data_IF_426729441396
#
_entry.id   IF_426729441396
#
_cell.length_a   1.000
_cell.length_b   1.000
_cell.length_c   1.000
_cell.angle_alpha   90.00
_cell.angle_beta   90.00
_cell.angle_gamma   90.00
#
_symmetry.space_group_name_H-M   'P 1'
#
loop_
_entity.id
_entity.type
_entity.pdbx_description
1 polymer ?
#
# COMPACT_ATOMS: atom_id res chain seq x y z
N UNK A 1 8.61 17.14 -0.09
CA UNK A 1 7.08 17.29 0.09
C UNK A 1 6.50 18.04 -1.31
N UNK A 2 6.02 17.37 -2.50
CA UNK A 2 6.48 18.57 -3.51
C UNK A 2 4.97 19.33 -3.05
N UNK A 3 4.36 20.79 -4.38
CA UNK A 3 3.31 20.94 -3.68
C UNK A 3 1.81 20.48 -4.37
N UNK A 4 2.05 19.30 -5.04
CA UNK A 4 0.85 18.63 -5.15
C UNK A 4 0.31 17.80 -4.17
N UNK A 5 1.48 16.54 -3.66
CA UNK A 5 1.43 16.45 -2.05
C UNK A 5 0.76 17.49 -1.03
N UNK A 6 1.10 18.61 -1.03
CA UNK A 6 0.64 19.49 0.01
C UNK A 6 -0.68 20.11 -0.16
N UNK A 7 -1.32 20.26 -1.21
CA UNK A 7 -2.45 20.19 -1.61
C UNK A 7 -3.48 19.46 -1.23
N UNK A 8 -2.92 17.98 -1.91
CA UNK A 8 -3.79 16.72 -1.24
C UNK A 8 -3.70 16.75 -0.39
N UNK A 9 -2.83 16.76 0.70
CA UNK A 9 -2.77 16.70 2.40
C UNK A 9 -3.56 17.89 2.89
N UNK A 10 -3.58 19.20 2.20
CA UNK A 10 -4.54 20.33 2.94
C UNK A 10 -6.05 19.77 2.59
N UNK A 11 -6.61 19.87 1.23
CA UNK A 11 -7.84 19.14 1.02
C UNK A 11 -8.20 17.44 1.85
N UNK A 12 -7.75 17.13 2.37
CA UNK A 12 -7.85 15.64 3.30
C UNK A 12 -7.96 16.20 4.72
N UNK A 13 -7.20 17.16 4.84
CA UNK A 13 -7.33 17.33 6.39
C UNK A 13 -9.03 18.25 6.58
N UNK A 14 -9.10 19.23 5.44
CA UNK A 14 -10.42 19.84 5.21
C UNK A 14 -11.59 19.14 5.09
N UNK A 15 -11.74 17.81 4.59
CA UNK A 15 -12.63 16.77 4.52
C UNK A 15 -12.92 16.24 5.46
N UNK A 16 -11.71 15.24 6.46
CA UNK A 16 -11.96 14.95 7.62
C UNK A 16 -12.38 16.12 8.65
N UNK A 17 -12.05 17.36 8.67
CA UNK A 17 -12.58 18.09 9.42
C UNK A 17 -14.27 18.49 9.47
N UNK A 18 -14.80 18.34 8.00
CA UNK A 18 -16.11 18.37 7.86
C UNK A 18 -16.35 17.09 8.31
N UNK A 19 -16.08 16.24 8.08
CA UNK A 19 -16.78 14.74 8.52
C UNK A 19 -16.94 14.84 9.49
N UNK A 20 -15.46 15.10 10.56
CA UNK A 20 -15.90 15.42 12.04
C UNK A 20 -16.88 15.92 12.61
N UNK A 21 -17.14 17.37 12.22
CA UNK A 21 -18.07 18.33 12.60
C UNK A 21 -19.65 17.89 12.25
N UNK A 22 -19.76 16.96 11.21
CA UNK A 22 -20.77 16.46 10.81
C UNK A 22 -20.98 15.10 11.72
N UNK A 23 -20.51 14.41 12.02
CA UNK A 23 -20.33 13.41 12.74
C UNK A 23 -20.81 14.03 14.47
N UNK A 24 -20.36 14.63 14.67
CA UNK A 24 -20.58 15.37 15.71
C UNK A 24 -21.77 16.42 16.01
N UNK A 25 -22.56 15.95 15.21
CA UNK A 25 -23.72 16.98 14.74
C UNK A 25 -23.77 18.50 14.83
N UNK A 26 -22.67 18.79 14.34
CA UNK A 26 -21.92 20.60 14.62
C UNK A 26 -22.34 20.98 13.26
N UNK A 27 -23.83 21.60 13.14
CA UNK A 27 -23.48 22.65 11.87
C UNK A 27 -23.22 23.94 12.15
N UNK A 28 -22.35 24.60 11.02
CA UNK A 28 -22.25 25.94 10.94
C UNK A 28 -23.16 26.66 10.51
N UNK A 29 -23.15 28.28 11.39
CA UNK A 29 -23.91 28.88 10.69
C UNK A 29 -23.68 29.60 9.69
N UNK A 30 -24.63 30.07 8.70
CA UNK A 30 -24.10 30.46 7.14
C UNK A 30 -22.37 31.36 7.22
N UNK A 31 -22.27 32.69 8.78
CA UNK A 31 -21.15 33.43 8.66
C UNK A 31 -19.93 32.08 8.99
N UNK A 32 -20.27 31.23 9.57
CA UNK A 32 -18.76 30.37 10.21
C UNK A 32 -18.38 29.36 8.80
N UNK A 33 -19.83 29.06 8.08
CA UNK A 33 -19.50 28.37 6.58
C UNK A 33 -18.30 28.71 5.66
N UNK A 34 -19.18 30.61 5.22
CA UNK A 34 -18.39 31.21 4.61
C UNK A 34 -16.70 31.40 4.78
N UNK A 35 -16.75 31.84 6.20
CA UNK A 35 -15.59 31.78 6.67
C UNK A 35 -14.35 30.73 6.87
N UNK A 36 -14.65 29.53 6.79
CA UNK A 36 -14.16 28.37 6.51
C UNK A 36 -14.01 27.83 5.32
N UNK A 37 -14.82 28.22 4.04
CA UNK A 37 -14.44 28.28 2.19
C UNK A 37 -14.03 28.64 2.34
N UNK A 38 -14.01 30.20 2.85
CA UNK A 38 -13.26 30.81 2.04
C UNK A 38 -11.55 30.99 2.66
N UNK A 39 -11.10 30.54 4.13
CA UNK A 39 -10.12 29.99 4.11
C UNK A 39 -9.73 28.76 3.52
N UNK A 40 -10.67 27.95 3.29
CA UNK A 40 -10.04 26.74 2.66
C UNK A 40 -9.75 27.02 0.92
N UNK A 41 -10.74 27.69 0.29
CA UNK A 41 -10.10 27.84 -0.90
C UNK A 41 -8.85 29.13 -1.62
N UNK A 42 -8.73 30.05 -0.40
CA UNK A 42 -6.99 30.64 -0.01
C UNK A 42 -6.06 30.05 0.18
N UNK A 43 -6.17 28.79 1.14
CA UNK A 43 -5.33 28.06 1.29
C UNK A 43 -4.25 26.99 -0.31
N UNK A 44 -5.81 26.20 -0.55
CA UNK A 44 -5.44 25.33 -1.56
C UNK A 44 -4.88 26.50 -2.84
N UNK A 45 -5.55 27.95 -3.01
CA UNK A 45 -5.00 29.00 -3.78
C UNK A 45 -3.26 28.70 -3.71
N UNK A 46 -2.88 29.48 -2.29
CA UNK A 46 -1.23 29.49 -2.03
C UNK A 46 -0.29 28.28 -2.00
N UNK A 47 -1.30 27.27 -1.70
CA UNK A 47 -0.47 25.83 -2.01
C UNK A 47 0.03 25.68 -3.61
N UNK A 48 -0.96 25.87 -4.72
CA UNK A 48 -1.46 25.98 -5.85
C UNK A 48 -0.12 26.98 -6.47
N UNK A 49 0.35 27.56 -5.54
CA UNK A 49 1.06 29.17 -6.14
C UNK A 49 2.82 28.27 -5.82
N UNK A 50 3.06 26.91 -5.05
CA UNK A 50 3.78 26.67 -4.95
C UNK A 50 4.83 25.85 -5.83
N UNK A 51 3.97 24.99 -6.52
CA UNK A 51 4.40 24.25 -7.63
C UNK A 51 5.11 24.77 -8.62
N UNK A 52 6.18 23.88 -9.46
CA UNK A 52 6.84 23.93 -10.23
C UNK A 52 6.04 24.66 -11.96
N UNK A 53 4.81 23.84 -11.25
CA UNK A 53 3.77 23.82 -12.72
C UNK A 53 3.00 25.36 -12.03
N UNK A 54 2.99 26.07 -11.77
CA UNK A 54 2.12 27.25 -10.97
C UNK A 54 0.95 27.34 -11.98
N UNK A 55 1.05 27.65 -12.91
CA UNK A 55 0.56 28.53 -13.99
C UNK A 55 -0.47 27.11 -14.54
N UNK A 56 -0.60 26.08 -14.22
CA UNK A 56 -1.46 25.17 -15.07
C UNK A 56 -2.28 24.68 -13.59
N UNK A 57 -1.35 24.31 -12.80
CA UNK A 57 -1.82 23.54 -11.39
C UNK A 57 -2.92 25.03 -10.65
N UNK A 58 -2.50 25.89 -10.56
CA UNK A 58 -3.75 27.41 -10.17
C UNK A 58 -4.72 27.36 -10.90
N UNK A 59 -4.75 27.37 -12.28
CA UNK A 59 -5.73 27.24 -13.18
C UNK A 59 -6.67 25.83 -12.67
N UNK A 60 -6.73 24.94 -12.39
CA UNK A 60 -7.24 23.87 -12.23
C UNK A 60 -7.70 23.61 -10.48
N UNK A 61 -6.68 24.25 -9.59
CA UNK A 61 -7.53 24.61 -8.66
C UNK A 61 -8.11 25.17 -8.48
N UNK A 62 -8.24 26.85 -9.32
CA UNK A 62 -8.83 27.44 -9.72
C UNK A 62 -10.57 27.26 -9.60
N UNK A 63 -10.79 26.53 -10.87
CA UNK A 63 -11.71 25.59 -11.92
C UNK A 63 -12.52 24.51 -10.58
N UNK A 64 -11.61 24.03 -9.94
CA UNK A 64 -12.21 22.80 -8.78
C UNK A 64 -12.70 23.56 -7.67
N UNK A 65 -12.49 24.78 -7.05
CA UNK A 65 -12.93 25.61 -5.95
C UNK A 65 -13.93 26.53 -6.82
N UNK A 66 -14.36 26.94 -7.88
CA UNK A 66 -15.14 27.93 -8.17
C UNK A 66 -16.40 26.27 -8.94
N UNK A 67 -16.30 25.47 -8.75
CA UNK A 67 -16.99 23.94 -9.71
C UNK A 67 -17.99 24.13 -7.94
N UNK A 68 -17.12 22.77 -7.35
CA UNK A 68 -17.33 22.18 -6.34
C UNK A 68 -16.90 22.83 -4.44
N UNK A 69 -17.32 24.33 -4.79
CA UNK A 69 -16.83 24.79 -2.97
C UNK A 69 -17.26 26.31 -3.33
N UNK A 70 -18.33 26.39 -4.55
CA UNK A 70 -18.99 27.64 -4.80
C UNK A 70 -19.76 28.82 -3.62
N UNK A 71 -19.66 29.93 -3.82
CA UNK A 71 -20.42 30.70 -2.53
C UNK A 71 -21.51 30.45 -2.36
N UNK A 72 -22.10 30.07 -1.04
CA UNK A 72 -23.59 29.66 -0.56
C UNK A 72 -23.95 28.40 -0.61
N UNK A 73 -22.60 27.26 -0.74
CA UNK A 73 -22.91 25.73 -1.25
C UNK A 73 -23.33 25.28 0.70
N UNK A 74 -24.40 24.38 0.93
CA UNK A 74 -24.37 23.80 1.80
C UNK A 74 -23.55 23.04 2.02
N UNK A 75 -23.70 23.04 3.87
CA UNK A 75 -22.80 22.67 4.61
C UNK A 75 -22.98 20.75 4.32
N UNK A 76 -23.77 20.47 4.03
CA UNK A 76 -24.18 18.46 3.51
C UNK A 76 -22.71 19.01 2.33
N UNK A 77 -23.47 19.19 1.41
CA UNK A 77 -22.76 19.07 0.38
C UNK A 77 -21.61 19.75 0.30
N UNK A 78 -20.86 20.77 1.37
CA UNK A 78 -19.01 20.60 1.36
C UNK A 78 -18.14 19.50 1.19
N UNK A 79 -18.57 18.27 1.99
CA UNK A 79 -18.23 17.27 2.17
C UNK A 79 -18.20 16.60 0.54
N UNK A 80 -19.36 16.12 -0.34
CA UNK A 80 -18.99 16.28 -1.26
C UNK A 80 -18.45 16.85 -2.34
N UNK A 81 -18.30 18.19 -2.62
CA UNK A 81 -17.17 19.03 -3.06
C UNK A 81 -15.38 18.76 -2.74
N UNK A 82 -15.66 19.06 -1.73
CA UNK A 82 -14.29 18.37 -0.78
C UNK A 82 -13.72 17.24 -1.51
N UNK A 83 -14.42 15.94 -1.00
CA UNK A 83 -14.51 14.98 -1.74
C UNK A 83 -13.66 14.81 -3.42
N UNK A 84 -14.56 15.28 -3.96
CA UNK A 84 -14.74 15.50 -5.67
C UNK A 84 -12.89 16.48 -5.82
N UNK A 85 -12.75 17.92 -5.30
CA UNK A 85 -11.38 18.09 -4.96
C UNK A 85 -10.22 17.04 -4.59
N UNK A 86 -10.43 16.26 -3.22
CA UNK A 86 -9.23 15.19 -3.48
C UNK A 86 -9.08 14.66 -3.80
N UNK A 87 -9.93 13.82 -4.80
CA UNK A 87 -9.75 12.99 -5.69
C UNK A 87 -9.04 13.48 -7.37
N UNK A 88 -9.49 14.99 -7.37
CA UNK A 88 -8.85 15.29 -8.48
C UNK A 88 -7.33 15.61 -8.55
N UNK A 89 -6.98 16.36 -6.72
CA UNK A 89 -5.54 16.74 -6.89
C UNK A 89 -4.55 15.38 -6.53
N UNK A 90 -5.50 14.64 -6.05
CA UNK A 90 -4.56 13.10 -6.12
C UNK A 90 -4.47 12.59 -7.20
N UNK A 91 -5.12 13.01 -8.53
CA UNK A 91 -4.87 12.31 -10.29
C UNK A 91 -3.91 13.12 -10.61
N UNK A 92 -3.73 14.56 -10.07
CA UNK A 92 -2.73 15.58 -10.53
C UNK A 92 -1.00 15.39 -9.66
N UNK A 93 -1.30 14.92 -8.35
CA UNK A 93 -0.09 14.48 -7.53
C UNK A 93 0.42 13.04 -8.48
N UNK A 94 -0.62 11.98 -8.94
CA UNK A 94 -0.51 10.99 -9.70
C UNK A 94 0.46 11.18 -10.91
N UNK A 95 -0.31 11.67 -11.79
CA UNK A 95 0.06 12.31 -13.32
C UNK A 95 1.60 13.15 -13.45
N UNK A 96 2.00 14.07 -12.00
CA UNK A 96 2.85 14.40 -11.88
C UNK A 96 3.95 13.38 -11.83
N UNK A 97 4.00 12.92 -10.88
CA UNK A 97 4.59 11.63 -10.10
C UNK A 97 5.28 11.04 -11.46
N UNK A 98 4.10 10.40 -12.02
CA UNK A 98 4.23 9.64 -13.27
C UNK A 98 5.36 9.79 -14.62
N UNK A 99 4.93 11.26 -14.97
CA UNK A 99 5.71 11.84 -15.85
C UNK A 99 7.03 12.32 -15.13
N UNK A 100 7.27 12.40 -14.31
CA UNK A 100 8.91 12.50 -13.63
C UNK A 100 9.53 11.10 -12.88
N UNK A 101 8.75 10.08 -12.86
CA UNK A 101 9.40 8.82 -12.66
C UNK A 101 10.41 8.62 -13.89
N UNK A 102 12.05 8.24 -13.07
CA UNK A 102 12.75 7.97 -13.69
C UNK A 102 13.93 7.28 -12.70
N UNK A 103 14.23 6.08 -12.69
CA UNK A 103 15.60 5.38 -11.72
C UNK A 103 17.12 6.52 -11.68
N UNK A 104 17.49 6.95 -11.30
CA UNK A 104 18.67 7.77 -11.14
C UNK A 104 19.90 6.89 -11.12
N UNK A 105 20.98 7.28 -11.34
CA UNK A 105 22.23 6.36 -11.37
C UNK A 105 22.14 5.65 -10.03
N UNK A 106 22.55 6.54 -8.84
CA UNK A 106 22.90 6.34 -7.53
C UNK A 106 21.59 4.84 -7.28
N UNK A 107 20.15 5.22 -7.55
CA UNK A 107 19.13 4.02 -7.35
C UNK A 107 19.41 2.88 -8.07
N UNK A 108 20.10 3.14 -9.80
CA UNK A 108 20.51 1.63 -10.18
C UNK A 108 21.76 1.32 -9.66
N UNK A 109 22.68 2.23 -9.08
CA UNK A 109 23.06 0.81 -8.06
C UNK A 109 23.38 0.33 -7.01
N UNK A 110 22.21 0.48 -6.41
CA UNK A 110 21.70 0.97 -5.05
C UNK A 110 20.30 0.21 -4.82
N UNK A 111 20.15 -1.38 -4.38
CA UNK A 111 18.38 -1.46 -4.40
C UNK A 111 17.69 -0.84 -3.41
N UNK A 112 18.86 -0.85 -1.87
CA UNK A 112 18.66 -0.28 -0.89
C UNK A 112 17.71 1.14 -1.52
N UNK A 113 18.03 1.94 -2.21
CA UNK A 113 17.75 3.53 -2.82
C UNK A 113 16.59 3.52 -3.48
N UNK A 114 16.73 2.20 -4.21
CA UNK A 114 15.57 2.06 -4.97
C UNK A 114 14.21 2.04 -4.47
N UNK A 115 14.27 1.02 -3.41
CA UNK A 115 13.84 0.56 -2.13
C UNK A 115 13.00 2.22 -1.54
N UNK A 116 13.68 2.87 -0.89
CA UNK A 116 13.37 4.01 -0.56
C UNK A 116 12.78 4.72 -1.24
N UNK A 117 13.47 4.96 -3.05
CA UNK A 117 12.62 5.69 -3.79
C UNK A 117 10.79 4.97 -4.31
N UNK A 118 10.71 3.86 -3.95
CA UNK A 118 9.55 3.54 -4.07
C UNK A 118 8.49 3.75 -3.09
N UNK A 119 8.84 3.91 -1.94
CA UNK A 119 8.52 4.69 -0.60
C UNK A 119 8.08 5.94 -0.55
N UNK A 120 9.13 6.77 -1.45
CA UNK A 120 8.44 8.39 -1.61
C UNK A 120 7.50 8.53 -3.43
N UNK A 121 7.67 7.21 -3.94
CA UNK A 121 6.51 7.23 -5.10
C UNK A 121 5.24 6.25 -4.82
N UNK A 122 5.17 6.04 -3.39
CA UNK A 122 3.48 5.40 -2.83
C UNK A 122 2.51 6.65 -2.13
N UNK A 123 2.16 7.10 -3.23
CA UNK A 123 1.31 8.24 -3.13
C UNK A 123 -0.22 7.51 -3.16
N UNK A 124 -0.87 6.32 -2.93
CA UNK A 124 -1.54 6.16 -2.38
C UNK A 124 -1.60 5.70 -1.03
N UNK A 125 -0.17 5.55 -0.22
CA UNK A 125 -0.28 5.69 0.96
C UNK A 125 -1.36 6.01 1.85
N UNK A 126 -1.69 5.26 2.69
CA UNK A 126 -2.67 5.96 4.09
C UNK A 126 -2.39 6.91 4.67
N UNK A 127 -2.35 8.56 4.90
CA UNK A 127 -1.95 8.81 6.43
C UNK A 127 -2.79 8.39 7.54
N UNK A 128 -1.99 8.35 8.37
CA UNK A 128 -2.23 8.22 9.74
C UNK A 128 -3.12 9.03 11.06
N UNK A 129 -3.57 8.77 11.21
CA UNK A 129 -4.70 9.52 12.10
C UNK A 129 -5.98 10.48 10.93
N UNK A 130 -6.01 10.06 9.60
CA UNK A 130 -6.61 10.84 8.27
C UNK A 130 -7.52 9.87 8.11
N UNK A 131 -6.65 8.49 7.32
CA UNK A 131 -7.58 7.62 6.87
C UNK A 131 -7.50 6.18 7.70
N UNK A 132 -6.76 6.10 8.69
CA UNK A 132 -6.99 5.10 9.26
C UNK A 132 -6.33 5.54 11.29
N UNK A 133 -6.81 4.98 12.34
CA UNK A 133 -6.24 5.26 13.64
C UNK A 133 -6.32 3.96 13.68
N UNK A 134 -5.00 3.22 14.57
CA UNK A 134 -4.19 1.96 15.27
C UNK A 134 -5.20 2.15 16.60
N UNK A 135 -5.22 1.27 17.31
CA UNK A 135 -5.49 0.95 19.18
C UNK A 135 -4.58 -0.40 19.07
N UNK A 136 -3.03 0.49 19.58
CA UNK A 136 -2.21 -1.05 19.71
C UNK A 136 -1.86 -1.55 20.81
N UNK A 137 -2.90 -0.91 21.58
CA UNK A 137 -3.31 -1.63 23.25
C UNK A 137 -1.64 -2.22 23.97
N UNK A 138 -1.73 -3.20 24.67
CA UNK A 138 -0.55 -3.85 25.21
C UNK A 138 -0.07 -4.51 24.50
N UNK A 139 1.91 -3.92 24.43
CA UNK A 139 3.14 -4.85 24.34
C UNK A 139 3.71 -5.70 24.83
N UNK A 140 4.25 -6.86 24.21
CA UNK A 140 4.64 -7.94 24.73
C UNK A 140 6.07 -8.36 24.26
N UNK A 141 6.80 -9.48 25.06
CA UNK A 141 7.48 -10.41 24.29
C UNK A 141 6.82 -11.38 23.24
N UNK A 142 8.29 -11.36 22.39
CA UNK A 142 7.63 -11.95 21.43
C UNK A 142 7.72 -13.76 21.67
N UNK A 143 8.00 -14.28 22.77
CA UNK A 143 7.96 -15.99 24.03
C UNK A 143 6.18 -15.51 24.72
N UNK A 144 5.58 -14.53 24.66
CA UNK A 144 4.45 -14.17 25.55
C UNK A 144 3.00 -14.35 24.45
N UNK A 145 2.55 -15.51 24.98
CA UNK A 145 1.04 -15.81 24.41
C UNK A 145 0.13 -15.19 24.63
N UNK A 146 0.25 -14.36 25.82
CA UNK A 146 -1.12 -13.75 26.47
C UNK A 146 -1.80 -12.84 25.73
N UNK A 147 -3.14 -12.52 25.71
CA UNK A 147 -3.82 -11.67 24.96
C UNK A 147 -3.74 -10.52 25.53
N UNK A 148 -2.52 -9.37 25.14
CA UNK A 148 -2.85 -7.92 25.95
C UNK A 148 -3.83 -6.92 25.32
N UNK A 149 -4.24 -7.40 24.08
CA UNK A 149 -5.10 -6.32 23.34
C UNK A 149 -6.72 -6.93 22.82
N UNK A 150 -7.26 -6.13 24.18
CA UNK A 150 -8.84 -6.89 23.92
C UNK A 150 -9.79 -6.70 22.94
N UNK A 151 -9.25 -6.05 22.15
CA UNK A 151 -9.94 -4.86 20.86
C UNK A 151 -8.89 -4.75 19.88
N UNK A 152 -9.90 -4.94 18.33
CA UNK A 152 -8.92 -5.09 16.93
C UNK A 152 -7.93 -4.11 17.07
N UNK A 153 -6.88 -4.24 16.01
CA UNK A 153 -5.99 -3.39 15.62
C UNK A 153 -5.84 -2.29 14.79
N UNK A 154 -7.00 -2.58 14.06
CA UNK A 154 -7.71 -1.45 13.33
C UNK A 154 -8.91 -0.55 13.68
N UNK A 155 -8.80 0.28 14.83
CA UNK A 155 -10.12 1.50 15.51
C UNK A 155 -10.63 1.89 14.07
N UNK A 156 -10.39 2.39 13.39
CA UNK A 156 -10.63 3.12 12.04
C UNK A 156 -10.07 3.47 11.29
N UNK A 157 -10.94 2.89 9.80
CA UNK A 157 -10.09 3.03 8.83
C UNK A 157 -11.16 3.58 7.92
N UNK A 158 -11.24 4.95 6.85
CA UNK A 158 -11.86 5.84 6.22
C UNK A 158 -12.43 5.11 5.42
N UNK A 159 -13.82 4.88 4.97
CA UNK A 159 -14.58 4.43 3.78
C UNK A 159 -14.28 4.60 2.38
N UNK A 160 -13.84 5.90 2.37
CA UNK A 160 -13.10 6.32 0.93
C UNK A 160 -11.97 5.63 0.42
N UNK A 161 -11.12 5.08 1.65
CA UNK A 161 -9.71 4.00 1.18
C UNK A 161 -10.16 3.00 0.06
N UNK A 162 -11.13 2.19 0.07
CA UNK A 162 -11.74 0.82 -0.26
C UNK A 162 -12.82 1.92 -1.76
N UNK A 163 -12.67 2.95 -1.68
CA UNK A 163 -13.22 3.09 -3.18
C UNK A 163 -12.23 3.55 -3.92
N UNK A 164 -10.76 3.86 -3.64
CA UNK A 164 -10.00 4.24 -4.65
C UNK A 164 -9.26 2.82 -5.49
N UNK A 165 -8.86 2.85 -7.42
CA UNK A 165 -9.23 1.68 -7.45
C UNK A 165 -8.23 1.08 -7.43
N UNK A 166 -7.28 0.92 -6.88
CA UNK A 166 -6.07 -0.02 -6.56
C UNK A 166 -6.44 -0.48 -5.69
N UNK A 167 -6.94 -0.50 -4.21
CA UNK A 167 -7.40 -0.92 -3.04
C UNK A 167 -8.39 -1.69 -3.35
N UNK A 168 -9.93 -0.94 -3.99
CA UNK A 168 -10.68 -1.73 -4.11
C UNK A 168 -10.56 -3.11 -5.15
N UNK A 169 -9.44 -2.97 -6.74
CA UNK A 169 -9.42 -4.29 -7.21
C UNK A 169 -8.38 -5.44 -6.02
N UNK A 170 -8.09 -4.74 -5.26
CA UNK A 170 -7.24 -5.24 -4.48
C UNK A 170 -8.01 -6.06 -3.32
N UNK A 171 -8.97 -5.35 -2.34
CA UNK A 171 -9.61 -6.11 -2.02
C UNK A 171 -10.66 -7.24 -2.56
N UNK A 172 -11.14 -6.77 -3.68
CA UNK A 172 -11.84 -7.97 -4.53
C UNK A 172 -10.99 -9.12 -5.12
N UNK A 173 -10.14 -9.25 -5.43
CA UNK A 173 -8.90 -10.10 -5.50
C UNK A 173 -8.60 -10.96 -3.91
N UNK A 174 -8.73 -10.43 -3.13
CA UNK A 174 -8.53 -11.45 -1.63
C UNK A 174 -9.89 -12.67 -1.20
N UNK A 175 -11.10 -11.63 -1.60
CA UNK A 175 -12.49 -12.45 -1.79
C UNK A 175 -12.28 -13.74 -2.77
N UNK A 176 -11.47 -14.23 -3.91
CA UNK A 176 -11.59 -14.89 -4.89
C UNK A 176 -10.62 -16.24 -4.67
N UNK A 177 -9.97 -16.09 -2.96
CA UNK A 177 -9.39 -17.34 -2.63
C UNK A 177 -10.13 -18.37 -1.08
N UNK A 178 -9.61 -19.64 -1.08
CA UNK A 178 -9.63 -19.97 0.06
C UNK A 178 -8.67 -20.39 0.72
N UNK A 179 -8.62 -20.17 2.07
CA UNK A 179 -7.15 -20.51 2.84
C UNK A 179 -6.70 -22.16 2.87
N UNK A 180 -8.10 -22.83 1.93
CA UNK A 180 -7.47 -24.83 2.11
C UNK A 180 -6.68 -24.34 1.29
N UNK A 181 -5.25 -24.89 1.40
CA UNK A 181 -4.74 -25.27 0.11
C UNK A 181 -4.81 -27.04 -0.24
N UNK A 182 -4.45 -27.05 -1.55
CA UNK A 182 -4.55 -28.96 -1.96
C UNK A 182 -5.40 -29.00 -2.76
N UNK A 183 -6.86 -28.09 -3.51
CA UNK A 183 -7.59 -28.21 -4.21
C UNK A 183 -6.72 -27.37 -5.83
N UNK A 184 -7.13 -27.91 -6.97
CA UNK A 184 -6.93 -27.98 -8.32
C UNK A 184 -7.41 -27.04 -8.47
N UNK A 185 -7.01 -25.37 -8.41
CA UNK A 185 -7.65 -24.33 -9.01
C UNK A 185 -7.55 -24.07 -10.49
N UNK A 186 -8.89 -23.55 -11.02
CA UNK A 186 -8.91 -23.28 -12.14
C UNK A 186 -9.52 -21.86 -12.41
N UNK A 187 -8.47 -20.96 -12.95
CA UNK A 187 -8.72 -19.28 -13.08
C UNK A 187 -10.21 -19.35 -13.74
N UNK A 188 -11.19 -18.90 -13.42
CA UNK A 188 -12.50 -18.11 -14.30
C UNK A 188 -12.01 -17.17 -15.00
N UNK A 189 -13.03 -16.75 -16.16
CA UNK A 189 -12.39 -15.82 -16.97
C UNK A 189 -13.10 -14.33 -15.78
N UNK A 190 -13.33 -14.67 -14.95
CA UNK A 190 -14.30 -13.44 -14.15
C UNK A 190 -12.41 -13.27 -13.05
N UNK A 191 -11.92 -14.14 -12.65
CA UNK A 191 -10.67 -14.30 -11.58
C UNK A 191 -9.57 -13.38 -12.74
N UNK A 192 -9.47 -13.68 -13.98
CA UNK A 192 -8.26 -13.45 -14.98
C UNK A 192 -8.85 -12.18 -15.63
N UNK A 193 -9.75 -11.31 -15.20
CA UNK A 193 -10.35 -10.65 -15.63
C UNK A 193 -10.20 -9.20 -14.75
N UNK A 194 -11.00 -9.82 -13.33
CA UNK A 194 -9.75 -8.99 -12.30
C UNK A 194 -8.61 -8.74 -12.08
N UNK A 195 -8.01 -9.96 -12.21
CA UNK A 195 -6.23 -9.89 -12.00
C UNK A 195 -5.34 -9.06 -13.61
N UNK A 196 -6.04 -8.71 -14.16
CA UNK A 196 -5.44 -7.74 -15.54
C UNK A 196 -5.89 -6.75 -14.90
N UNK A 197 -7.72 -5.92 -14.74
CA UNK A 197 -7.59 -4.69 -13.97
C UNK A 197 -7.20 -4.33 -13.23
N UNK A 198 -6.90 -5.21 -12.12
CA UNK A 198 -5.62 -4.90 -10.97
C UNK A 198 -4.33 -4.55 -11.57
N UNK A 199 -3.61 -5.35 -12.18
CA UNK A 199 -2.32 -4.86 -13.05
C UNK A 199 -2.74 -3.73 -13.99
N UNK A 200 -3.69 -3.65 -14.84
CA UNK A 200 -3.64 -2.16 -15.35
C UNK A 200 -3.95 -1.13 -14.18
N UNK A 201 -4.41 -0.79 -13.27
CA UNK A 201 -4.97 0.03 -12.09
C UNK A 201 -3.58 0.22 -11.80
N UNK A 202 -2.95 -0.97 -10.98
CA UNK A 202 -1.59 -0.57 -10.43
C UNK A 202 -0.50 -0.11 -11.20
N UNK A 203 0.05 -0.55 -12.56
CA UNK A 203 0.55 0.04 -13.77
C UNK A 203 0.59 1.55 -14.20
N UNK A 204 -1.02 1.76 -13.46
CA UNK A 204 -1.08 3.40 -13.72
C UNK A 204 -0.15 4.32 -12.67
N UNK A 205 -0.10 3.81 -11.39
CA UNK A 205 0.73 4.40 -10.05
C UNK A 205 2.30 4.37 -10.32
N UNK A 206 3.09 5.27 -9.83
CA UNK A 206 4.12 5.94 -10.15
C UNK A 206 5.01 4.84 -9.50
N UNK A 207 4.81 3.99 -8.79
CA UNK A 207 5.87 2.72 -8.11
C UNK A 207 6.24 1.51 -8.47
N UNK A 208 4.78 0.93 -9.55
CA UNK A 208 4.97 -0.01 -10.77
C UNK A 208 5.80 0.90 -11.77
N UNK A 209 5.38 1.72 -12.51
CA UNK A 209 5.81 2.28 -13.49
C UNK A 209 7.84 2.54 -13.00
N UNK A 210 8.29 3.03 -11.79
CA UNK A 210 9.58 3.04 -11.46
C UNK A 210 10.19 1.74 -11.15
N UNK A 211 9.51 0.50 -10.73
CA UNK A 211 9.74 -0.98 -11.31
C UNK A 211 10.10 -1.38 -12.27
N UNK A 212 9.03 -0.90 -13.08
CA UNK A 212 8.88 -1.31 -14.45
C UNK A 212 10.41 -0.71 -15.43
N UNK A 213 10.30 0.67 -15.02
CA UNK A 213 12.04 1.54 -15.48
C UNK A 213 13.28 0.90 -15.04
N UNK A 214 13.11 0.39 -13.53
CA UNK A 214 14.49 -0.13 -12.86
C UNK A 214 14.94 -1.43 -13.73
N UNK A 215 13.63 -2.49 -13.59
CA UNK A 215 14.05 -3.66 -13.90
C UNK A 215 14.56 -3.52 -15.24
N UNK A 216 14.31 -2.54 -16.26
CA UNK A 216 14.29 -2.56 -17.41
C UNK A 216 15.75 -1.92 -17.59
N UNK A 217 16.15 -0.99 -16.54
CA UNK A 217 17.02 -0.50 -16.94
C UNK A 217 18.76 -1.18 -16.33
N UNK A 218 18.23 -2.31 -16.00
CA UNK A 218 19.26 -3.05 -14.82
C UNK A 218 19.22 -4.80 -15.62
N UNK A 219 18.43 -4.98 -16.69
CA UNK A 219 18.48 -5.62 -17.83
C UNK A 219 17.94 -6.73 -17.40
N UNK A 220 16.97 -6.89 -16.62
CA UNK A 220 16.25 -7.89 -15.97
C UNK A 220 15.28 -8.41 -16.79
N UNK A 221 14.77 -7.53 -17.49
CA UNK A 221 13.72 -8.00 -18.08
C UNK A 221 13.87 -8.79 -19.39
N UNK A 222 14.89 -8.33 -19.76
CA UNK A 222 15.54 -9.50 -20.85
C UNK A 222 16.17 -10.85 -20.10
N UNK A 223 16.60 -10.56 -19.51
CA UNK A 223 16.45 -12.20 -18.69
C UNK A 223 15.32 -13.00 -18.23
N UNK A 224 14.73 -12.26 -18.03
CA UNK A 224 13.12 -12.59 -17.83
C UNK A 224 12.13 -12.98 -19.56
N UNK A 225 13.19 -12.93 -20.31
CA UNK A 225 12.81 -13.19 -22.03
C UNK A 225 11.74 -12.20 -22.66
N UNK A 226 12.18 -11.06 -22.50
CA UNK A 226 11.45 -9.99 -22.90
C UNK A 226 12.36 -9.03 -23.82
N UNK A 227 11.74 -8.91 -25.28
CA UNK A 227 12.71 -8.53 -26.37
C UNK A 227 12.92 -7.05 -26.04
N UNK A 228 11.29 -6.07 -26.16
CA UNK A 228 11.76 -4.98 -25.55
C UNK A 228 11.55 -4.45 -24.56
N UNK A 229 12.39 -4.04 -23.48
CA UNK A 229 12.10 -3.53 -22.58
C UNK A 229 11.31 -2.61 -22.07
N UNK A 230 11.29 -1.76 -22.92
CA UNK A 230 9.79 -0.92 -22.77
C UNK A 230 8.72 -1.23 -23.15
N UNK A 231 8.49 -2.14 -23.65
CA UNK A 231 6.50 -2.66 -24.24
C UNK A 231 6.34 -2.56 -22.69
N UNK A 232 5.50 -1.69 -22.19
CA UNK A 232 4.21 -1.80 -20.99
C UNK A 232 3.64 -2.97 -21.00
N UNK A 233 3.05 -3.28 -22.57
CA UNK A 233 2.29 -4.91 -22.41
C UNK A 233 2.98 -6.01 -21.99
N UNK A 234 4.55 -5.80 -22.17
CA UNK A 234 5.46 -6.85 -22.06
C UNK A 234 5.74 -7.20 -20.24
N UNK A 235 5.83 -6.00 -19.56
CA UNK A 235 6.27 -5.93 -17.93
C UNK A 235 4.94 -6.54 -17.49
N UNK A 236 3.14 -5.74 -18.03
CA UNK A 236 2.35 -6.15 -17.44
C UNK A 236 2.08 -7.74 -17.75
N UNK A 237 2.35 -8.41 -18.39
CA UNK A 237 2.47 -9.89 -18.29
C UNK A 237 3.44 -10.90 -17.67
N UNK A 238 4.24 -9.96 -17.68
CA UNK A 238 5.97 -10.68 -16.66
C UNK A 238 4.60 -10.53 -15.25
N UNK A 239 4.38 -9.02 -14.63
CA UNK A 239 3.38 -9.11 -13.70
C UNK A 239 2.38 -9.95 -13.18
N UNK A 240 1.42 -10.43 -14.45
CA UNK A 240 0.58 -11.26 -14.69
C UNK A 240 0.82 -12.90 -14.07
N UNK A 241 2.38 -13.05 -14.77
CA UNK A 241 3.34 -14.43 -14.52
C UNK A 241 3.61 -14.62 -13.20
N UNK A 242 3.84 -13.80 -12.31
CA UNK A 242 4.90 -13.82 -11.66
C UNK A 242 3.56 -13.59 -10.13
N UNK A 243 2.80 -13.19 -10.24
CA UNK A 243 1.97 -13.00 -9.05
C UNK A 243 0.90 -13.75 -9.44
N UNK A 244 0.06 -14.07 -10.60
CA UNK A 244 -1.38 -14.70 -10.62
C UNK A 244 -1.01 -16.54 -11.35
N UNK A 245 -0.33 -16.78 -11.67
CA UNK A 245 0.35 -18.19 -12.81
C UNK A 245 0.37 -18.95 -11.72
N UNK A 246 -0.65 -19.98 -11.36
CA UNK A 246 -0.66 -20.83 -10.47
C UNK A 246 1.05 -22.18 -10.84
N UNK A 247 1.56 -22.57 -9.75
CA UNK A 247 2.41 -23.19 -9.96
C UNK A 247 2.05 -24.57 -8.73
N UNK A 248 3.01 -25.62 -8.88
CA UNK A 248 2.70 -26.83 -8.26
C UNK A 248 3.20 -26.49 -6.69
N UNK A 249 2.83 -27.09 -5.48
CA UNK A 249 3.65 -26.75 -4.49
C UNK A 249 3.26 -28.19 -3.58
N UNK A 250 2.27 -28.77 -3.58
CA UNK A 250 1.45 -30.07 -3.07
C UNK A 250 0.61 -30.65 -4.29
N UNK A 251 0.21 -30.01 -4.95
CA UNK A 251 -0.74 -30.44 -6.32
C UNK A 251 -0.57 -29.91 -7.55
N UNK A 252 -0.85 -30.44 -8.55
CA UNK A 252 -0.83 -29.47 -9.92
C UNK A 252 -1.62 -28.32 -10.08
N UNK A 253 -0.88 -27.04 -10.04
CA UNK A 253 -1.55 -25.62 -10.05
C UNK A 253 -2.48 -25.38 -8.55
N UNK A 254 -1.63 -25.49 -7.52
CA UNK A 254 -2.54 -25.52 -6.41
C UNK A 254 -1.91 -24.05 -6.03
N UNK A 255 -1.08 -23.05 -5.82
CA UNK A 255 -1.02 -21.86 -5.47
C UNK A 255 -0.24 -20.52 -6.84
N UNK A 256 -0.14 -19.42 -6.19
CA UNK A 256 -0.28 -18.24 -6.51
C UNK A 256 0.87 -17.42 -6.20
N UNK A 257 1.74 -16.41 -6.85
CA UNK A 257 2.58 -15.67 -6.00
C UNK A 257 1.76 -14.49 -5.11
N UNK A 258 0.40 -14.59 -5.46
CA UNK A 258 -0.38 -13.51 -4.85
C UNK A 258 -0.86 -13.95 -3.90
N UNK A 259 -1.33 -15.22 -3.92
CA UNK A 259 -1.74 -16.10 -2.46
C UNK A 259 -0.46 -16.05 -1.28
N UNK A 260 0.52 -16.23 -1.77
CA UNK A 260 1.80 -16.72 -0.66
C UNK A 260 2.27 -15.60 -0.37
N UNK A 261 2.00 -14.59 -0.46
CA UNK A 261 2.58 -13.31 -0.38
C UNK A 261 1.22 -12.49 0.89
N UNK A 262 -0.20 -12.51 -0.01
CA UNK A 262 -1.03 -11.51 0.51
C UNK A 262 -1.90 -12.25 1.40
N UNK A 263 -2.51 -13.56 1.18
CA UNK A 263 -3.39 -14.19 1.97
C UNK A 263 -3.05 -15.21 2.84
N UNK A 264 -2.00 -15.50 2.95
CA UNK A 264 -1.05 -16.34 4.18
C UNK A 264 -2.40 -18.03 4.49
N UNK A 265 -1.48 -18.93 4.56
CA UNK A 265 -2.10 -20.00 5.15
C UNK A 265 -2.03 -20.92 6.28
N UNK A 266 -3.23 -21.52 7.05
CA UNK A 266 -2.81 -22.42 7.85
C UNK A 266 -2.23 -23.88 7.80
N UNK A 267 -1.30 -24.05 8.68
CA UNK A 267 -0.74 -25.49 7.90
C UNK A 267 0.02 -25.98 9.18
N UNK A 268 -0.50 -27.53 10.00
CA UNK A 268 -0.01 -27.96 10.82
C UNK A 268 -0.16 -27.09 12.09
N UNK A 269 -0.83 -26.18 12.30
CA UNK A 269 -1.98 -25.16 13.66
C UNK A 269 -0.79 -24.25 13.43
N UNK A 270 -0.10 -23.76 12.40
CA UNK A 270 0.43 -23.03 12.65
C UNK A 270 0.29 -21.82 11.22
N UNK A 271 -0.17 -20.79 11.57
CA UNK A 271 0.02 -19.74 10.53
C UNK A 271 1.21 -19.16 9.64
N UNK A 272 1.26 -19.57 8.41
CA UNK A 272 2.65 -18.90 7.60
C UNK A 272 2.22 -17.93 6.50
N UNK A 273 2.53 -17.04 6.15
CA UNK A 273 2.30 -16.17 5.71
C UNK A 273 1.24 -15.00 5.93
N UNK A 274 0.56 -14.29 5.86
CA UNK A 274 -0.37 -13.23 6.16
C UNK A 274 0.61 -11.68 7.04
N UNK A 275 1.00 -10.84 6.03
CA UNK A 275 1.72 -10.38 6.70
C UNK A 275 1.14 -8.61 5.72
N UNK A 276 0.30 -8.84 5.20
CA UNK A 276 -0.61 -7.69 4.52
C UNK A 276 -1.42 -7.18 5.76
N UNK A 277 -1.12 -5.66 5.60
CA UNK A 277 -2.41 -5.23 6.57
C UNK A 277 -3.88 -5.18 5.94
N UNK A 278 -4.16 -4.89 4.66
CA UNK A 278 -5.26 -4.76 4.06
C UNK A 278 -6.05 -6.45 4.86
N UNK A 279 -5.75 -7.41 4.33
CA UNK A 279 -5.76 -9.08 4.81
C UNK A 279 -6.16 -9.45 6.51
N UNK A 280 -5.36 -8.41 6.97
CA UNK A 280 -5.65 -8.73 8.12
C UNK A 280 -6.35 -7.75 9.26
N UNK A 281 -6.95 -6.75 8.33
CA UNK A 281 -8.08 -5.45 8.24
C UNK A 281 -9.15 -6.59 8.07
N UNK A 282 -9.50 -7.47 7.04
CA UNK A 282 -10.63 -8.23 6.39
C UNK A 282 -10.53 -9.22 6.98
N UNK A 283 -9.94 -9.99 7.57
CA UNK A 283 -9.92 -11.22 8.83
C UNK A 283 -9.95 -10.45 10.68
N UNK A 284 -9.99 -9.41 10.98
CA UNK A 284 -10.40 -8.74 11.84
C UNK A 284 -12.11 -8.59 11.99
N UNK A 285 -11.83 -8.38 10.54
CA UNK A 285 -13.60 -8.00 10.43
C UNK A 285 -14.36 -8.86 10.21
N UNK A 286 -14.09 -10.15 9.30
CA UNK A 286 -14.67 -10.89 9.88
C UNK A 286 -14.68 -11.78 11.07
N UNK A 287 -13.94 -11.32 12.02
CA UNK A 287 -14.05 -11.96 13.23
C UNK A 287 -12.87 -13.26 13.24
N UNK A 288 -12.24 -13.67 12.59
CA UNK A 288 -11.75 -14.57 12.16
C UNK A 288 -9.74 -14.89 12.28
N UNK A 289 -9.67 -13.37 13.37
CA UNK A 289 -8.59 -13.27 13.38
C UNK A 289 -8.65 -12.48 14.65
N UNK A 290 -8.15 -12.65 15.48
CA UNK A 290 -7.23 -11.79 17.10
C UNK A 290 -6.36 -11.40 17.61
N UNK A 291 -6.39 -9.96 17.11
CA UNK A 291 -4.74 -9.04 17.71
C UNK A 291 -4.61 -9.86 18.71
N UNK A 292 -3.24 -9.34 19.48
CA UNK A 292 -3.27 -10.28 20.48
C UNK A 292 -2.16 -9.08 21.37
N UNK A 293 -1.95 -8.34 20.73
CA UNK A 293 -0.65 -7.20 21.01
C UNK A 293 0.34 -7.10 20.26
N UNK A 294 1.32 -5.82 20.49
CA UNK A 294 2.38 -5.77 19.26
C UNK A 294 3.61 -6.22 20.31
N UNK A 295 4.35 -6.71 19.56
CA UNK A 295 5.92 -7.00 19.71
C UNK A 295 7.04 -6.27 19.67
N UNK A 296 7.92 -5.49 20.29
CA UNK A 296 9.05 -4.80 20.20
C UNK A 296 9.97 -5.53 19.80
N UNK A 297 10.70 -4.87 18.68
CA UNK A 297 11.95 -5.61 18.37
C UNK A 297 13.33 -5.35 19.36
N UNK A 298 13.85 -6.86 19.42
CA UNK A 298 14.61 -7.14 20.09
C UNK A 298 15.84 -5.72 20.96
N UNK A 299 16.44 -5.03 20.12
CA UNK A 299 16.90 -3.86 19.81
C UNK A 299 16.62 -2.44 20.13
N UNK A 300 15.55 -2.17 19.81
CA UNK A 300 14.53 -1.01 20.28
C UNK A 300 13.46 -1.38 21.19
N UNK A 301 13.94 -2.18 22.73
CA UNK A 301 13.24 -2.49 23.31
C UNK A 301 12.43 -1.16 24.17
N UNK A 302 13.52 -0.21 23.95
CA UNK A 302 12.87 1.40 24.95
C UNK A 302 11.85 2.18 23.70
N UNK A 303 11.82 1.84 22.56
CA UNK A 303 10.96 2.87 21.63
C UNK A 303 9.61 2.32 21.41
N UNK A 304 8.79 2.80 21.90
CA UNK A 304 7.51 2.02 22.05
C UNK A 304 6.65 2.29 20.81
N UNK A 305 6.56 1.04 19.70
CA UNK A 305 5.31 2.07 18.63
C UNK A 305 4.49 2.62 18.92
N UNK A 306 4.46 4.18 18.21
CA UNK A 306 3.50 4.86 18.06
C UNK A 306 2.18 4.64 16.84
N UNK A 307 1.31 5.27 17.12
CA UNK A 307 -0.23 4.85 16.25
C UNK A 307 -0.09 5.27 14.82
N UNK A 308 0.46 5.84 14.58
CA UNK A 308 1.22 6.55 13.35
C UNK A 308 2.27 5.28 12.63
N UNK A 309 2.66 4.62 13.29
CA UNK A 309 4.29 4.41 12.69
C UNK A 309 3.61 3.06 11.41
N UNK A 310 4.23 2.93 10.10
CA UNK A 310 3.74 2.25 9.00
C UNK A 310 4.47 1.17 9.59
N UNK A 311 5.20 0.74 9.99
CA UNK A 311 6.30 -0.96 10.04
C UNK A 311 5.71 -1.27 11.66
N UNK A 312 4.88 -2.19 11.88
CA UNK A 312 4.85 -3.01 13.43
C UNK A 312 5.09 -4.18 13.35
N UNK A 313 5.67 -4.50 14.14
CA UNK A 313 5.64 -6.20 15.00
C UNK A 313 4.22 -6.63 15.64
N UNK A 314 3.88 -7.29 15.67
CA UNK A 314 2.54 -8.01 16.26
C UNK A 314 2.18 -9.22 16.18
N UNK A 315 1.25 -9.34 17.09
CA UNK A 315 1.41 -11.01 17.40
C UNK A 315 -0.35 -11.23 16.88
N UNK A 316 -0.97 -12.23 16.61
CA UNK A 316 -2.26 -12.74 16.57
C UNK A 316 -2.74 -14.00 16.50
N UNK A 317 -3.57 -14.01 16.95
CA UNK A 317 -4.46 -15.54 16.51
C UNK A 317 -5.05 -15.62 15.01
N UNK A 318 -5.04 -16.89 14.19
CA UNK A 318 -6.14 -16.33 13.32
C UNK A 318 -6.52 -17.80 12.79
N UNK A 319 -7.86 -17.93 12.73
CA UNK A 319 -8.46 -19.50 12.64
C UNK A 319 -8.25 -20.59 13.93
N UNK A 320 -7.79 -19.86 14.85
CA UNK A 320 -7.43 -20.62 16.09
C UNK A 320 -5.90 -20.83 16.16
N UNK A 321 -5.01 -20.61 15.49
CA UNK A 321 -3.16 -20.80 15.52
C UNK A 321 -2.92 -19.17 15.72
N UNK A 322 -1.99 -19.57 16.66
CA UNK A 322 -0.86 -18.76 16.93
C UNK A 322 0.02 -18.33 15.95
N UNK A 323 -0.35 -17.03 15.44
CA UNK A 323 1.42 -16.62 14.76
C UNK A 323 1.74 -15.84 15.92
N UNK A 324 3.65 -16.26 16.22
CA UNK A 324 3.62 -15.48 17.26
C UNK A 324 4.56 -14.36 17.07
N UNK A 325 4.90 -14.05 15.79
CA UNK A 325 5.03 -12.68 15.06
C UNK A 325 4.66 -12.28 13.41
N UNK A 326 4.58 -11.53 13.37
CA UNK A 326 4.28 -10.96 11.97
C UNK A 326 5.10 -9.45 11.72
N UNK A 327 5.73 -8.92 11.28
CA UNK A 327 5.90 -7.67 10.67
C UNK A 327 5.34 -7.36 9.11
N UNK A 328 5.10 -6.22 9.44
CA UNK A 328 3.94 -6.15 8.83
C UNK A 328 3.92 -4.14 8.50
N UNK A 329 3.92 -3.70 6.85
CA UNK A 329 3.73 -2.47 6.77
C UNK A 329 2.54 -2.13 7.56
N UNK A 330 1.91 -1.17 7.47
CA UNK A 330 0.11 -0.42 7.48
C UNK A 330 -0.01 0.39 6.61
N UNK A 331 -0.73 0.94 5.81
CA UNK A 331 -1.13 1.72 5.71
C UNK A 331 -0.46 2.04 4.08
N UNK A 332 0.53 1.05 3.95
CA UNK A 332 1.13 1.54 2.80
C UNK A 332 0.21 0.41 1.41
N UNK A 333 0.25 1.45 -0.01
CA UNK A 333 -0.95 0.98 -1.11
C UNK A 333 -0.43 -0.66 -1.73
N UNK A 334 -1.22 -1.33 -2.14
CA UNK A 334 -1.50 -2.79 -2.46
C UNK A 334 0.09 -2.43 -3.91
N UNK A 335 -0.16 -1.62 -4.76
CA UNK A 335 1.07 -1.08 -5.73
C UNK A 335 2.25 -1.02 -5.08
N UNK A 336 2.41 -0.33 -4.29
CA UNK A 336 4.00 -0.27 -3.11
C UNK A 336 4.30 -1.70 -3.21
N UNK A 337 3.88 -2.32 -2.29
CA UNK A 337 3.99 -3.94 -2.02
C UNK A 337 4.43 -4.76 -2.99
N UNK A 338 3.55 -4.62 -4.17
CA UNK A 338 3.71 -5.38 -5.49
C UNK A 338 5.08 -4.92 -5.80
N UNK A 339 5.18 -3.76 -6.09
CA UNK A 339 6.42 -3.40 -6.81
C UNK A 339 7.71 -3.43 -6.46
N UNK A 340 7.63 -3.35 -5.20
CA UNK A 340 8.89 -3.74 -4.04
C UNK A 340 9.15 -5.23 -4.09
N UNK A 341 8.16 -6.40 -3.68
CA UNK A 341 8.75 -7.77 -4.24
C UNK A 341 8.63 -8.04 -5.59
N UNK A 342 8.42 -7.59 -5.51
CA UNK A 342 8.79 -7.43 -7.83
C UNK A 342 10.16 -7.30 -7.77
N UNK A 343 10.42 -6.02 -7.56
CA UNK A 343 12.22 -5.26 -7.49
C UNK A 343 12.79 -6.62 -7.04
N UNK A 344 12.34 -6.74 -5.58
CA UNK A 344 12.98 -7.33 -4.73
C UNK A 344 13.61 -9.26 -5.26
N UNK A 345 12.28 -9.77 -5.88
CA UNK A 345 11.96 -11.10 -6.67
C UNK A 345 13.58 -11.05 -7.75
N UNK A 346 13.07 -10.12 -8.23
CA UNK A 346 14.09 -9.90 -10.02
C UNK A 346 15.48 -9.88 -9.36
N UNK A 347 16.13 -9.02 -9.07
CA UNK A 347 17.36 -9.01 -7.84
C UNK A 347 17.39 -9.70 -7.68
N UNK A 348 17.08 -10.78 -6.68
CA UNK A 348 17.13 -12.45 -6.36
C UNK A 348 17.56 -13.39 -7.14
N UNK A 349 16.69 -13.30 -8.53
CA UNK A 349 16.04 -13.73 -9.66
C UNK A 349 17.79 -13.62 -10.77
N UNK A 350 18.34 -12.71 -10.83
CA UNK A 350 18.99 -11.89 -12.32
C UNK A 350 19.84 -10.72 -11.53
N UNK A 351 20.05 -10.66 -10.25
CA UNK A 351 20.92 -9.71 -9.90
C UNK A 351 22.33 -10.22 -9.67
N UNK A 352 22.99 -10.04 -8.65
CA UNK A 352 24.20 -10.71 -8.12
C UNK A 352 24.33 -11.91 -7.85
N UNK A 353 25.48 -13.01 -7.94
CA UNK A 353 25.49 -14.01 -7.77
C UNK A 353 25.63 -13.78 -5.91
N UNK A 354 24.87 -14.52 -5.26
CA UNK A 354 24.96 -15.06 -3.67
C UNK A 354 24.01 -13.79 -3.38
N UNK A 355 23.07 -13.21 -3.79
CA UNK A 355 21.65 -12.59 -3.23
C UNK A 355 21.06 -13.68 -2.59
N UNK A 356 20.45 -13.38 -1.51
CA UNK A 356 19.87 -14.47 -0.36
C UNK A 356 18.57 -14.28 -0.73
N UNK A 357 17.86 -13.00 -1.13
CA UNK A 357 16.77 -12.57 -1.38
C UNK A 357 16.19 -11.46 0.14
N UNK A 358 17.45 -11.15 0.64
CA UNK A 358 16.82 -10.30 1.69
C UNK A 358 17.66 -8.93 1.40
N UNK A 359 17.04 -7.35 1.45
CA UNK A 359 17.21 -6.53 1.86
C UNK A 359 17.21 -5.59 2.17
N UNK A 360 18.32 -4.71 3.05
CA UNK A 360 17.95 -3.91 4.34
C UNK A 360 17.83 -2.64 3.17
N UNK A 361 16.87 -2.13 3.80
CA UNK A 361 16.61 -0.43 3.43
C UNK A 361 16.46 0.24 4.59
N UNK A 362 16.82 1.88 4.57
CA UNK A 362 16.16 2.46 5.14
C UNK A 362 14.82 3.64 4.48
N UNK A 363 13.78 3.97 4.85
CA UNK A 363 12.72 4.24 4.39
C UNK A 363 13.10 5.84 4.49
N UNK A 364 11.86 6.70 4.38
CA UNK A 364 11.96 7.83 5.10
C UNK A 364 11.57 7.68 6.79
N UNK A 365 12.06 8.64 7.28
CA UNK A 365 11.39 8.81 9.16
C UNK A 365 12.30 7.88 9.30
N UNK A 366 13.47 7.51 9.25
CA UNK A 366 14.34 6.45 9.29
C UNK A 366 14.22 4.92 9.97
N UNK A 367 13.26 4.63 8.86
CA UNK A 367 12.73 3.60 9.09
C UNK A 367 13.18 2.42 8.68
N UNK A 368 14.18 1.77 9.46
CA UNK A 368 15.03 0.72 9.16
C UNK A 368 13.82 -0.78 8.92
N UNK A 369 14.36 -1.41 7.69
CA UNK A 369 13.11 -2.57 7.52
C UNK A 369 14.61 -3.67 6.42
N UNK A 370 14.35 -4.52 6.67
CA UNK A 370 14.68 -5.93 5.98
C UNK A 370 13.93 -6.20 5.13
N UNK A 371 13.37 -5.97 3.80
CA UNK A 371 12.69 -7.00 2.79
C UNK A 371 13.34 -8.45 2.80
N UNK A 372 12.66 -9.45 3.36
CA UNK A 372 12.48 -10.71 2.48
C UNK A 372 11.50 -10.74 1.13
N UNK A 373 12.23 -11.98 0.53
CA UNK A 373 11.63 -12.51 -1.27
C UNK A 373 12.01 -13.70 -0.99
N UNK A 374 11.33 -14.86 -0.94
CA UNK A 374 11.97 -16.10 -1.17
C UNK A 374 11.41 -16.33 -2.60
N UNK A 375 12.31 -16.95 -2.87
CA UNK A 375 12.00 -17.97 -4.76
C UNK A 375 11.79 -19.01 -3.74
N UNK A 376 11.23 -19.73 -4.71
CA UNK A 376 10.87 -21.60 -5.14
C UNK A 376 10.91 -21.57 -6.12
N UNK A 377 12.07 -22.94 -6.57
CA UNK A 377 12.38 -23.53 -7.28
C UNK A 377 13.85 -23.13 -8.09
N UNK A 378 14.43 -24.30 -8.51
CA UNK A 378 16.30 -23.87 -9.01
C UNK A 378 16.55 -23.55 -10.16
N UNK A 379 15.77 -23.71 -11.31
CA UNK A 379 16.20 -23.29 -12.41
C UNK A 379 15.10 -22.36 -13.16
N UNK A 380 13.80 -22.07 -12.90
CA UNK A 380 13.14 -20.91 -13.22
C UNK A 380 12.06 -20.51 -11.45
N UNK A 381 12.77 -19.76 -11.12
CA UNK A 381 12.47 -19.16 -9.28
C UNK A 381 11.29 -18.44 -9.66
N UNK A 382 10.26 -19.01 -8.90
CA UNK A 382 9.03 -18.24 -8.78
C UNK A 382 8.41 -17.48 -7.37
N UNK A 383 8.18 -16.67 -7.16
CA UNK A 383 7.35 -15.29 -5.89
C UNK A 383 6.84 -16.41 -4.87
N UNK A 384 7.61 -16.76 -3.79
CA UNK A 384 6.99 -17.23 -2.78
C UNK A 384 7.08 -16.42 -1.78
N UNK A 385 6.79 -16.67 -0.42
CA UNK A 385 6.12 -15.57 0.24
C UNK A 385 7.50 -13.95 0.45
N UNK A 386 6.39 -13.11 0.47
CA UNK A 386 7.61 -11.65 0.22
C UNK A 386 7.15 -11.24 1.96
N UNK A 387 7.73 -10.06 2.56
CA UNK A 387 7.23 -9.46 4.01
C UNK A 387 8.32 -8.76 4.40
N UNK A 388 7.67 -7.28 5.12
CA UNK A 388 8.89 -6.89 5.51
C UNK A 388 9.08 -7.56 6.78
N UNK A 389 10.95 -7.52 7.83
CA UNK A 389 11.46 -8.00 8.47
C UNK A 389 11.69 -6.73 9.30
N UNK A 390 11.26 -6.39 10.90
CA UNK A 390 11.79 -5.34 11.71
C UNK A 390 13.49 -5.58 11.73
N UNK A 391 14.06 -4.70 11.85
CA UNK A 391 15.70 -4.94 12.33
C UNK A 391 15.60 -5.31 13.33
N UNK A 392 16.12 -5.98 13.68
CA UNK A 392 16.64 -6.59 14.98
C UNK A 392 17.43 -5.31 15.76
#
# INVERSE_FOLDING_TARGET
MSAEQDLRVAAQKRLAFVRSMQFQNKVPNDDQLCSFLDAVRAELRDLAQASENADTLSAKVESLVDEHLAEGIAFDQADDGLEVILRELRQVEVDAAVAAVNPSEDELASLPLAIAQLWMLDINRLEPNLDYVLDLQGGKKFHDDSDTAERPLFKYISRTVFQRPTYQLFYSLLDNYVAETGVEESETQQEKSENRAFIDAIYSMPAVRYAHLYAASRGWLEAEGIEDPADIGSFKRLLYRLWFYFYRREERNDSSGFEHVFLGEVRDDKVIGLHNWIQILREERAGTLNYTGYILPRRRSTELPEGDDHLLGIQFEWNGAVKPMSSIFVGVSPEFEVALYTLCFLNAAHGSEGDDGKVAATLEDEIDVKIVAHLMGRHKPRLGSCYPELVE
#
